data_IF_640100097524
#
_entry.id   IF_640100097524
#
_cell.length_a   1.000
_cell.length_b   1.000
_cell.length_c   1.000
_cell.angle_alpha   90.00
_cell.angle_beta   90.00
_cell.angle_gamma   90.00
#
_symmetry.space_group_name_H-M   'P 1'
#
loop_
_entity.id
_entity.type
_entity.pdbx_description
1 polymer ?
#
# COMPACT_ATOMS: atom_id res chain seq x y z
N UNK A 1 13.25 4.62 -3.99
CA UNK A 1 12.35 3.95 -3.03
C UNK A 1 12.39 2.52 -3.60
N UNK A 2 12.05 1.06 -2.94
CA UNK A 2 12.38 0.04 -3.39
C UNK A 2 10.96 -0.55 -2.29
N UNK A 3 10.39 -1.74 -2.99
CA UNK A 3 9.38 -2.56 -2.22
C UNK A 3 9.81 -3.82 -2.32
N UNK A 4 9.86 -4.00 -0.99
CA UNK A 4 9.62 -5.35 -0.37
C UNK A 4 8.97 -6.08 -0.39
N UNK A 5 8.17 -7.26 -0.88
CA UNK A 5 6.73 -7.93 -0.43
C UNK A 5 6.84 -8.40 0.79
N UNK A 6 5.90 -8.41 1.71
CA UNK A 6 5.66 -8.83 3.08
C UNK A 6 4.88 -10.03 2.81
N UNK A 7 5.17 -11.27 2.99
CA UNK A 7 4.28 -12.73 3.30
C UNK A 7 3.45 -12.03 3.78
N UNK A 8 2.52 -13.71 3.74
CA UNK A 8 1.66 -13.06 5.21
C UNK A 8 1.87 -13.87 6.89
N UNK A 9 2.69 -14.73 6.45
CA UNK A 9 3.67 -14.99 7.62
C UNK A 9 3.88 -13.71 8.33
N UNK A 10 4.57 -12.70 8.03
CA UNK A 10 4.62 -11.73 8.37
C UNK A 10 3.85 -10.42 8.62
N UNK A 11 3.08 -10.05 8.04
CA UNK A 11 2.17 -9.40 7.78
C UNK A 11 1.33 -9.04 9.13
N UNK A 12 1.71 -9.47 10.06
CA UNK A 12 1.30 -8.85 11.87
C UNK A 12 1.63 -7.89 11.87
N UNK A 13 2.77 -7.10 11.60
CA UNK A 13 3.44 -6.03 12.16
C UNK A 13 2.42 -4.31 11.45
N UNK A 14 2.10 -4.78 10.00
CA UNK A 14 1.16 -4.23 9.28
C UNK A 14 0.01 -3.28 10.00
N UNK A 15 -0.78 -4.18 10.57
CA UNK A 15 -1.72 -4.01 11.39
C UNK A 15 -1.42 -2.94 12.61
N UNK A 16 -0.47 -2.67 12.93
CA UNK A 16 -0.26 -2.06 13.82
C UNK A 16 0.52 -0.43 13.59
N UNK A 17 0.18 -0.50 12.30
CA UNK A 17 0.55 0.79 11.71
C UNK A 17 -0.28 1.33 11.10
N UNK A 18 -0.24 3.01 11.36
CA UNK A 18 -1.70 4.00 10.82
C UNK A 18 -1.92 4.11 9.74
N UNK A 19 -2.24 2.97 8.68
CA UNK A 19 -2.15 3.31 6.95
C UNK A 19 -3.56 3.43 6.84
N UNK A 20 -3.53 4.57 5.55
CA UNK A 20 -4.41 5.11 5.51
C UNK A 20 -4.56 4.98 3.71
N UNK A 21 -5.95 5.68 3.57
CA UNK A 21 -5.74 5.75 1.40
C UNK A 21 -5.08 6.62 0.98
N UNK A 22 -4.07 6.46 -0.03
CA UNK A 22 -3.50 7.24 -0.72
C UNK A 22 -4.79 8.13 -1.82
N UNK A 23 -4.83 6.42 -2.59
CA UNK A 23 -5.69 6.98 -3.88
C UNK A 23 -6.60 6.10 -4.35
N UNK A 24 -7.46 6.06 -5.25
CA UNK A 24 -8.60 4.39 -5.17
C UNK A 24 -8.96 4.93 -6.82
N UNK A 25 -8.39 3.87 -7.48
CA UNK A 25 -8.73 3.95 -8.91
C UNK A 25 -9.77 3.04 -9.43
N UNK A 26 -11.05 3.54 -9.60
CA UNK A 26 -12.66 3.00 -9.89
C UNK A 26 -12.21 2.66 -11.61
N UNK A 27 -11.61 1.79 -11.64
CA UNK A 27 -11.16 0.65 -12.78
C UNK A 27 -10.97 -1.08 -12.64
N UNK A 28 -12.26 -1.84 -12.97
CA UNK A 28 -12.29 -3.17 -12.52
C UNK A 28 -11.18 -4.39 -13.27
N UNK A 29 -10.95 -3.48 -14.46
CA UNK A 29 -9.85 -4.11 -15.17
C UNK A 29 -8.91 -3.99 -14.86
N UNK A 30 -8.68 -2.60 -14.45
CA UNK A 30 -6.89 -2.46 -14.03
C UNK A 30 -6.84 -3.04 -12.73
N UNK A 31 -8.10 -3.55 -11.83
CA UNK A 31 -8.50 -4.36 -10.32
C UNK A 31 -7.72 -5.78 -10.68
N UNK A 32 -8.55 -6.66 -11.42
CA UNK A 32 -8.16 -7.76 -12.25
C UNK A 32 -6.69 -8.03 -12.83
N UNK A 33 -5.99 -7.22 -13.26
CA UNK A 33 -5.06 -7.08 -14.10
C UNK A 33 -3.61 -6.94 -13.04
N UNK A 34 -4.18 -6.30 -12.09
CA UNK A 34 -2.91 -5.83 -11.00
C UNK A 34 -3.32 -7.13 -10.30
N UNK A 35 -4.23 -8.02 -9.73
CA UNK A 35 -4.02 -9.03 -8.93
C UNK A 35 -3.38 -10.42 -9.44
N UNK A 36 -3.69 -10.28 -11.15
CA UNK A 36 -3.38 -11.34 -11.82
C UNK A 36 -1.45 -11.12 -11.76
N UNK A 37 -0.74 -9.41 -12.19
CA UNK A 37 0.41 -9.61 -12.42
C UNK A 37 0.83 -9.56 -10.71
N UNK A 38 0.51 -9.22 -9.48
CA UNK A 38 1.00 -9.30 -8.41
C UNK A 38 1.12 -11.11 -7.75
N UNK A 39 0.10 -11.72 -8.32
CA UNK A 39 0.21 -13.31 -7.94
C UNK A 39 0.70 -14.06 -8.80
N UNK A 40 1.66 -13.64 -10.26
CA UNK A 40 2.61 -13.87 -11.00
C UNK A 40 3.65 -13.68 -10.37
N UNK A 41 4.13 -12.32 -9.72
CA UNK A 41 5.20 -12.08 -9.83
C UNK A 41 5.58 -12.90 -8.27
N UNK A 42 4.64 -12.63 -7.10
CA UNK A 42 4.63 -12.49 -5.83
C UNK A 42 4.19 -13.67 -5.21
N UNK A 43 3.57 -14.33 -6.21
CA UNK A 43 2.64 -15.58 -5.08
C UNK A 43 1.44 -15.25 -4.49
N UNK A 44 1.17 -15.88 -3.15
CA UNK A 44 -0.23 -15.11 -2.50
C UNK A 44 -0.28 -13.75 -2.21
N UNK A 45 -1.20 -13.23 -2.02
CA UNK A 45 -1.63 -11.81 -1.33
C UNK A 45 -0.75 -12.09 0.01
N UNK A 46 -0.58 -10.85 1.20
CA UNK A 46 -0.40 -10.81 2.40
C UNK A 46 -1.27 -11.60 3.26
N UNK A 47 -2.72 -10.94 2.97
CA UNK A 47 -3.73 -11.20 3.39
C UNK A 47 -5.29 -10.87 2.58
N UNK A 48 -6.30 -11.74 2.94
CA UNK A 48 -7.62 -11.39 2.65
C UNK A 48 -8.56 -11.06 3.57
N UNK A 49 -8.86 -9.90 3.62
CA UNK A 49 -10.09 -10.15 4.61
C UNK A 49 -11.30 -10.81 4.84
N UNK A 50 -11.52 -11.27 5.76
CA UNK A 50 -12.86 -12.21 5.74
C UNK A 50 -14.53 -11.58 5.42
N UNK A 51 -15.09 -12.30 4.53
CA UNK A 51 -16.52 -11.66 3.88
C UNK A 51 -16.55 -10.49 3.25
N UNK A 52 -15.10 -10.95 2.55
CA UNK A 52 -15.84 -10.06 0.71
C UNK A 52 -15.80 -8.65 0.56
N UNK A 53 -15.10 -7.93 1.88
CA UNK A 53 -14.23 -6.60 1.30
C UNK A 53 -13.00 -6.18 0.35
N UNK A 54 -12.39 -7.18 0.38
CA UNK A 54 -11.38 -7.36 -0.76
C UNK A 54 -10.86 -8.66 -1.01
N UNK A 55 -10.91 -9.04 -2.48
CA UNK A 55 -10.12 -10.63 -2.89
C UNK A 55 -8.83 -10.45 -2.88
N UNK A 56 -8.01 -9.60 -2.87
CA UNK A 56 -6.14 -9.35 -2.58
C UNK A 56 -5.89 -8.09 -1.59
N UNK A 57 -5.18 -8.51 -0.82
CA UNK A 57 -4.26 -7.41 -0.39
C UNK A 57 -2.65 -7.56 -0.17
N UNK A 58 -1.85 -7.00 -1.07
CA UNK A 58 -0.52 -6.86 -1.30
C UNK A 58 0.05 -6.13 -0.45
N UNK A 59 0.90 -6.08 0.54
CA UNK A 59 1.30 -5.18 1.59
C UNK A 59 2.95 -5.27 1.52
N UNK A 60 3.62 -3.97 1.13
CA UNK A 60 5.18 -3.71 0.85
C UNK A 60 5.95 -2.83 2.24
N UNK A 61 6.74 -3.11 3.08
CA UNK A 61 7.60 -2.55 3.51
C UNK A 61 8.97 -1.97 2.08
N UNK A 62 8.56 0.06 2.48
CA UNK A 62 9.35 0.23 1.59
C UNK A 62 10.81 0.95 1.70
N UNK A 63 11.68 1.19 1.15
CA UNK A 63 13.08 0.81 1.56
C UNK A 63 13.34 2.50 0.82
N UNK A 64 14.71 3.16 1.07
CA UNK A 64 15.36 4.11 0.12
C UNK A 64 14.20 5.21 0.35
N UNK A 65 13.32 5.63 0.77
CA UNK A 65 12.22 6.91 1.19
C UNK A 65 12.11 6.88 2.74
N UNK A 66 12.60 8.57 3.07
CA UNK A 66 12.35 8.95 4.27
C UNK A 66 11.09 9.13 4.71
N UNK A 67 10.46 8.22 5.97
CA UNK A 67 9.23 8.60 6.70
C UNK A 67 9.57 8.78 7.92
N UNK A 68 10.31 9.41 8.20
CA UNK A 68 11.02 10.39 9.85
C UNK A 68 9.78 11.01 10.23
N UNK A 69 9.01 10.40 11.63
CA UNK A 69 10.14 9.91 12.82
C UNK A 69 9.66 8.29 12.81
N UNK A 70 8.75 8.00 12.12
CA UNK A 70 8.33 6.64 11.92
C UNK A 70 9.67 5.55 11.46
N UNK A 71 10.35 4.33 12.17
CA UNK A 71 10.87 4.07 11.90
C UNK A 71 11.17 2.86 10.36
N UNK A 72 9.72 2.70 10.34
CA UNK A 72 9.25 1.84 9.06
C UNK A 72 8.20 2.57 8.15
N UNK A 73 8.13 2.11 7.30
CA UNK A 73 6.76 2.83 6.03
C UNK A 73 6.14 1.64 5.19
N UNK A 74 4.76 1.30 5.14
CA UNK A 74 4.57 0.56 4.25
C UNK A 74 3.40 0.87 3.29
N UNK A 75 3.52 0.29 2.16
CA UNK A 75 2.37 0.86 1.07
C UNK A 75 1.44 -0.94 1.19
N UNK A 76 0.08 -0.55 0.77
CA UNK A 76 -0.93 -1.51 0.69
C UNK A 76 -1.36 -1.37 -0.82
N UNK A 77 -1.45 -2.55 -1.35
CA UNK A 77 -2.36 -2.36 -3.23
C UNK A 77 -3.43 -3.44 -2.90
N UNK A 78 -4.41 -3.22 -2.51
CA UNK A 78 -5.67 -4.19 -2.47
C UNK A 78 -7.21 -3.38 -3.07
N UNK A 79 -7.88 -4.60 -3.77
CA UNK A 79 -8.97 -4.45 -4.17
C UNK A 79 -9.92 -3.54 -2.72
N UNK A 80 -11.05 -2.85 -3.30
CA UNK A 80 -11.86 -2.13 -2.22
C UNK A 80 -13.10 -2.33 -2.95
N UNK A 81 -14.66 -2.98 -3.26
CA UNK A 81 -15.66 -2.38 -3.74
C UNK A 81 -15.04 -2.58 -5.51
N UNK A 82 -14.45 -2.76 -6.04
CA UNK A 82 -14.62 -3.00 -7.34
C UNK A 82 -13.41 -1.86 -7.66
N UNK A 83 -12.89 -1.24 -7.18
CA UNK A 83 -11.72 -0.72 -7.33
C UNK A 83 -10.10 -0.87 -6.58
N UNK A 84 -8.81 -0.24 -7.51
CA UNK A 84 -7.77 -0.39 -6.79
C UNK A 84 -7.69 0.32 -5.89
N UNK A 85 -7.41 0.53 -4.42
CA UNK A 85 -6.82 0.89 -3.62
C UNK A 85 -5.47 1.22 -3.42
N UNK A 86 -4.84 2.20 -3.07
CA UNK A 86 -3.43 2.31 -2.56
C UNK A 86 -3.71 2.90 -1.23
N UNK A 87 -3.03 2.24 -0.25
CA UNK A 87 -2.48 3.16 1.01
C UNK A 87 -1.31 2.90 1.57
N UNK A 88 -1.52 3.51 2.68
CA UNK A 88 0.62 3.85 2.99
C UNK A 88 -0.10 4.39 4.57
N UNK A 89 1.13 4.21 5.75
CA UNK A 89 1.25 4.95 6.47
C UNK A 89 1.73 6.17 6.67
N UNK A 90 2.14 6.66 5.16
CA UNK A 90 3.19 7.89 4.67
C UNK A 90 2.40 9.31 5.27
N UNK A 91 3.13 9.90 6.43
CA UNK A 91 2.74 10.77 6.79
C UNK A 91 1.89 10.77 7.75
N UNK A 92 1.45 9.87 8.24
CA UNK A 92 1.02 9.50 9.69
C UNK A 92 1.35 8.24 10.56
N UNK A 93 1.40 8.73 11.72
CA UNK A 93 2.08 7.90 13.33
C UNK A 93 0.72 7.51 14.29
N UNK A 94 0.65 6.92 15.24
CA UNK A 94 0.29 6.86 16.13
C UNK A 94 1.04 7.53 17.36
N UNK A 95 0.07 8.06 17.91
CA UNK A 95 0.67 8.90 19.04
C UNK A 95 0.63 7.76 20.39
N UNK A 96 1.03 8.18 21.86
CA UNK A 96 1.23 7.31 22.66
C UNK A 96 -0.35 6.39 23.11
N UNK A 97 -1.46 6.87 22.89
CA UNK A 97 -2.89 6.60 23.12
C UNK A 97 -3.10 5.73 21.71
N UNK A 98 -1.93 5.49 20.82
CA UNK A 98 -2.36 4.44 19.62
C UNK A 98 -3.54 5.73 18.52
N UNK A 99 -3.48 6.61 18.81
CA UNK A 99 -4.51 7.51 17.99
C UNK A 99 -3.67 8.20 16.59
N UNK A 100 -3.95 7.94 15.31
CA UNK A 100 -4.00 8.57 14.49
C UNK A 100 -3.18 9.76 14.30
N UNK A 101 -1.95 10.10 14.16
CA UNK A 101 -1.50 11.50 13.86
C UNK A 101 -1.03 12.17 12.89
N UNK A 102 -1.00 13.22 11.77
CA UNK A 102 -0.34 13.62 11.15
C UNK A 102 0.93 13.57 11.33
N UNK A 103 2.39 13.29 10.80
CA UNK A 103 3.15 14.42 10.68
C UNK A 103 3.43 15.13 10.08
N UNK A 104 4.89 15.77 9.72
CA UNK A 104 5.79 17.35 8.88
C UNK A 104 5.56 16.85 7.46
N UNK A 105 5.43 15.38 7.05
CA UNK A 105 5.87 14.50 5.60
C UNK A 105 3.85 14.46 5.61
N UNK A 106 3.33 14.79 6.21
CA UNK A 106 1.54 14.75 5.54
C UNK A 106 1.39 15.31 4.16
N UNK A 107 1.99 16.34 3.98
CA UNK A 107 1.68 17.49 2.86
C UNK A 107 2.60 16.67 2.01
N UNK A 108 3.74 15.96 1.94
CA UNK A 108 4.20 15.24 0.85
C UNK A 108 3.29 13.85 0.31
N UNK A 109 2.51 13.75 1.10
CA UNK A 109 1.67 12.69 0.31
C UNK A 109 1.33 12.27 -1.50
N UNK A 110 1.18 13.38 -1.89
CA UNK A 110 0.72 13.19 -3.01
C UNK A 110 2.04 12.95 -4.08
N UNK A 111 3.21 13.73 -3.68
CA UNK A 111 4.76 14.06 -4.27
C UNK A 111 4.92 11.85 -4.00
N UNK A 112 4.82 11.17 -2.61
CA UNK A 112 4.66 10.36 -2.38
C UNK A 112 3.82 9.42 -3.55
N UNK A 113 2.61 9.51 -3.34
CA UNK A 113 1.40 8.75 -3.91
C UNK A 113 1.65 8.52 -5.73
N UNK A 114 2.88 9.79 -6.26
CA UNK A 114 3.17 9.70 -7.30
C UNK A 114 4.38 8.84 -7.64
N UNK A 115 5.30 8.87 -6.88
CA UNK A 115 6.38 7.92 -7.23
C UNK A 115 6.42 6.81 -7.27
N UNK A 116 5.16 6.01 -6.11
CA UNK A 116 4.76 4.82 -5.46
C UNK A 116 4.17 4.47 -6.90
N UNK A 117 3.53 4.99 -7.59
CA UNK A 117 2.89 5.34 -8.95
C UNK A 117 3.60 4.84 -10.04
N UNK A 118 3.95 5.80 -10.18
CA UNK A 118 5.48 5.58 -11.23
C UNK A 118 6.68 4.44 -10.89
N UNK A 119 6.69 4.18 -9.74
CA UNK A 119 7.67 2.68 -9.18
C UNK A 119 6.72 1.21 -9.72
N UNK A 120 5.18 1.61 -9.50
CA UNK A 120 4.52 0.23 -9.57
C UNK A 120 4.29 -0.04 -10.84
N UNK A 121 3.97 1.18 -12.09
CA UNK A 121 3.88 1.05 -13.81
C UNK A 121 5.25 0.06 -13.87
N UNK A 122 6.39 0.93 -13.19
CA UNK A 122 8.15 0.29 -13.83
C UNK A 122 8.15 -1.12 -13.64
N UNK A 123 8.10 -1.56 -12.25
CA UNK A 123 8.20 -2.61 -11.65
C UNK A 123 7.47 -3.98 -11.70
N UNK A 124 6.17 -3.57 -12.33
CA UNK A 124 4.39 -4.69 -11.84
C UNK A 124 3.87 -4.11 -13.31
N UNK A 125 4.30 -3.60 -14.09
CA UNK A 125 3.24 -2.73 -15.43
C UNK A 125 1.99 -2.79 -15.44
N UNK A 126 2.01 -2.23 -14.09
CA UNK A 126 0.52 -1.58 -13.86
C UNK A 126 0.25 -0.02 -14.39
N UNK A 127 -0.87 0.07 -15.08
CA UNK A 127 -1.30 1.08 -15.59
C UNK A 127 -1.76 2.57 -14.84
N UNK A 128 -1.45 2.87 -13.93
CA UNK A 128 -1.73 4.02 -12.97
C UNK A 128 -1.62 5.34 -13.35
N UNK A 129 -2.37 5.23 -14.23
CA UNK A 129 -2.61 6.80 -14.81
C UNK A 129 -3.57 8.00 -13.59
N UNK A 130 -2.63 7.95 -12.47
CA UNK A 130 -3.38 9.20 -10.86
C UNK A 130 -2.72 10.57 -11.20
#
# INVERSE_FOLDING_TARGET
>A
MQLEFVPVEEFYFALTLAVRTLSEVTDPELVQQTRQRLQEKLGEPSTVAAAKQNTFNYVFRVHDYDNSPAPQLVVSIADWQDKLRLSSDFGWMLDAERKPVRTERFEQRQEFTHALCVYLQDRFGLPLNL
#
